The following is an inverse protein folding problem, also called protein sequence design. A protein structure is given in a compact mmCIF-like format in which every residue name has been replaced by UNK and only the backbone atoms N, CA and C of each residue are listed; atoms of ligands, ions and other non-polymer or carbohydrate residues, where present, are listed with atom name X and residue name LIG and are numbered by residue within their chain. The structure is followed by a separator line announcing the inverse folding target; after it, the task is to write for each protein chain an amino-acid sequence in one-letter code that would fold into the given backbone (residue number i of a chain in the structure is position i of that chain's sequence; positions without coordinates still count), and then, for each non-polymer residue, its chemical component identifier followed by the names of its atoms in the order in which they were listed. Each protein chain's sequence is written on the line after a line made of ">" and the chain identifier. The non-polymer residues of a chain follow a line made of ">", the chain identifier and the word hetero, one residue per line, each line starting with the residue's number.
data_IF_624003715068
#
_entry.id   IF_624003715068
#
_cell.length_a   1.000
_cell.length_b   1.000
_cell.length_c   1.000
_cell.angle_alpha   90.00
_cell.angle_beta   90.00
_cell.angle_gamma   90.00
#
_symmetry.space_group_name_H-M   'P 1'
#
loop_
_entity.id
_entity.type
_entity.pdbx_description
1 polymer ?
#
# COMPACT_ATOMS: atom_id res chain seq x y z
N UNK A 1 15.22 3.68 11.82
CA UNK A 1 14.51 3.39 11.41
C UNK A 1 14.61 4.25 9.81
N UNK A 2 14.44 4.05 8.62
CA UNK A 2 13.85 5.08 8.06
C UNK A 2 12.98 6.07 7.99
N UNK A 3 13.27 7.12 7.45
CA UNK A 3 12.79 8.41 8.20
C UNK A 3 11.54 8.66 8.67
N UNK A 4 11.76 8.48 9.89
CA UNK A 4 10.23 8.17 10.89
C UNK A 4 9.04 7.59 10.34
N UNK A 5 8.85 6.65 9.95
CA UNK A 5 8.24 5.75 8.86
C UNK A 5 6.82 6.29 8.45
N UNK A 6 7.37 7.99 7.61
CA UNK A 6 6.96 9.10 7.51
C UNK A 6 5.63 9.32 8.25
N UNK A 7 5.95 9.68 9.30
CA UNK A 7 4.85 9.47 10.56
C UNK A 7 3.57 8.79 10.51
N UNK A 8 3.39 7.95 9.60
CA UNK A 8 2.31 7.12 9.55
C UNK A 8 2.61 5.31 9.82
N UNK A 9 3.35 5.56 10.72
CA UNK A 9 3.95 4.17 11.50
C UNK A 9 4.94 4.21 12.86
N UNK A 10 4.91 2.87 13.67
CA UNK A 10 5.84 2.50 14.34
C UNK A 10 7.29 1.97 14.13
N UNK A 11 8.54 2.30 14.44
CA UNK A 11 9.85 1.55 14.35
C UNK A 11 9.55 0.42 15.35
N UNK A 12 9.61 -0.63 14.66
CA UNK A 12 9.73 -1.93 15.50
C UNK A 12 11.26 -2.40 14.63
N UNK A 13 12.35 -3.07 15.70
CA UNK A 13 12.83 -3.91 14.79
C UNK A 13 14.21 -3.50 13.83
N UNK A 14 13.58 -2.21 13.53
CA UNK A 14 14.24 -1.25 12.28
C UNK A 14 13.48 -1.62 11.16
N UNK A 15 12.51 -2.40 11.15
CA UNK A 15 11.35 -1.72 10.37
C UNK A 15 10.18 -1.04 10.41
N UNK A 16 9.80 -0.41 9.24
CA UNK A 16 8.27 0.54 10.12
C UNK A 16 6.96 -0.72 9.84
N UNK A 17 6.39 -0.73 11.06
CA UNK A 17 5.14 -1.17 10.78
C UNK A 17 4.09 -0.01 11.02
N UNK A 18 3.29 -0.15 9.67
CA UNK A 18 2.67 0.94 9.27
C UNK A 18 1.02 1.14 10.29
N UNK A 19 0.30 2.36 10.02
CA UNK A 19 -0.73 2.54 10.64
C UNK A 19 -1.79 2.10 9.80
N UNK A 20 -2.94 1.76 10.43
CA UNK A 20 -4.13 1.28 9.11
C UNK A 20 -4.41 2.17 7.88
N UNK A 21 -4.21 1.75 6.69
CA UNK A 21 -4.42 2.67 5.86
C UNK A 21 -2.91 3.40 5.15
N UNK A 22 -1.85 2.71 5.32
CA UNK A 22 -0.52 3.22 4.78
C UNK A 22 0.33 2.12 4.84
N UNK A 23 1.10 2.08 3.84
CA UNK A 23 1.84 1.15 3.25
C UNK A 23 3.37 1.25 2.63
N UNK A 24 4.30 0.89 2.22
CA UNK A 24 5.57 0.69 1.71
C UNK A 24 6.41 0.75 2.70
N UNK A 25 7.76 0.78 2.49
CA UNK A 25 9.02 0.21 3.21
C UNK A 25 8.93 1.65 4.63
N UNK A 26 8.97 2.46 3.76
CA UNK A 26 8.25 3.81 5.05
C UNK A 26 6.79 4.64 5.37
N UNK A 27 6.31 3.32 5.10
CA UNK A 27 4.78 3.89 5.42
C UNK A 27 4.46 5.21 4.58
N UNK A 28 4.76 5.48 3.31
CA UNK A 28 4.67 6.77 2.58
C UNK A 28 3.96 6.25 1.67
N UNK A 29 2.93 5.25 1.04
CA UNK A 29 2.60 5.23 0.47
C UNK A 29 0.67 4.81 1.36
N UNK A 30 -0.27 5.35 0.60
CA UNK A 30 -1.64 5.50 1.44
C UNK A 30 -2.57 4.11 0.57
N UNK A 31 -2.73 3.42 1.41
CA UNK A 31 -3.78 2.06 0.94
C UNK A 31 -5.15 2.87 0.40
N UNK A 32 -5.64 2.15 -0.94
CA UNK A 32 -6.74 2.38 -1.29
C UNK A 32 -8.11 1.50 -0.98
N UNK A 33 -9.01 1.87 -1.27
CA UNK A 33 -10.33 1.01 -0.57
C UNK A 33 -10.19 -0.19 -1.35
N UNK A 34 -10.40 -1.31 -1.04
CA UNK A 34 -10.80 -2.85 -1.73
C UNK A 34 -9.20 -3.04 -1.60
N UNK A 35 -8.20 -2.40 -1.37
CA UNK A 35 -7.27 -3.04 -1.14
C UNK A 35 -6.85 -4.85 -0.46
N UNK A 36 -6.20 -5.31 -1.11
CA UNK A 36 -5.43 -6.93 -0.72
C UNK A 36 -4.49 -6.76 -0.07
N UNK A 37 -3.55 -6.95 1.14
CA UNK A 37 -2.66 -6.21 1.78
C UNK A 37 -2.57 -7.58 2.71
N UNK A 38 -1.10 -7.73 2.34
CA UNK A 38 -0.95 -9.45 2.91
C UNK A 38 0.52 -9.06 3.76
N UNK A 39 0.57 -9.01 4.67
CA UNK A 39 2.54 -8.53 5.85
C UNK A 39 3.22 -9.96 4.80
N UNK A 40 4.42 -9.47 4.37
CA UNK A 40 5.60 -10.49 3.45
C UNK A 40 6.70 -10.46 5.03
N UNK A 41 6.34 -11.49 5.43
CA UNK A 41 7.75 -11.74 6.30
C UNK A 41 8.99 -11.78 6.46
N UNK A 42 9.25 -11.99 4.89
CA UNK A 42 10.20 -11.94 4.45
C UNK A 42 11.22 -10.66 4.16
N UNK A 43 10.39 -10.12 3.31
CA UNK A 43 10.90 -8.51 3.26
C UNK A 43 10.41 -7.48 3.83
N UNK A 44 9.81 -7.93 5.45
CA UNK A 44 9.19 -6.65 6.54
C UNK A 44 8.60 -5.81 5.66
N UNK A 45 7.67 -5.95 5.05
CA UNK A 45 6.79 -5.00 4.13
C UNK A 45 5.14 -5.46 4.18
N UNK A 46 4.47 -4.40 4.09
CA UNK A 46 2.89 -4.54 3.43
C UNK A 46 3.11 -4.85 1.68
N UNK A 47 2.85 -5.92 1.43
CA UNK A 47 2.94 -6.62 -0.17
C UNK A 47 0.93 -6.20 -0.43
N UNK A 48 0.81 -5.22 -1.12
CA UNK A 48 -0.45 -4.83 -1.26
C UNK A 48 -0.48 -4.99 -2.33
N UNK A 49 -1.97 -5.78 -2.99
CA UNK A 49 -2.71 -5.76 -4.20
C UNK A 49 -3.79 -4.71 -4.42
N UNK A 50 -2.81 -3.24 -5.33
CA UNK A 50 -3.89 -2.19 -5.12
C UNK A 50 -4.45 -2.19 -6.29
N UNK A 51 -5.36 -2.06 -6.84
CA UNK A 51 -6.31 -1.79 -7.77
C UNK A 51 -6.52 -3.33 -8.50
N UNK A 52 -6.58 -4.02 -7.95
CA UNK A 52 -6.13 -5.73 -8.21
C UNK A 52 -4.33 -6.22 -9.09
N UNK A 53 -3.55 -4.52 -8.93
CA UNK A 53 -2.27 -4.96 -9.72
C UNK A 53 -2.46 -4.62 -11.04
N UNK A 54 -3.96 -4.18 -11.75
CA UNK A 54 -3.87 -3.92 -12.69
C UNK A 54 -4.11 -1.97 -12.85
N UNK A 55 -3.24 -1.01 -11.67
CA UNK A 55 -3.92 -0.01 -12.27
C UNK A 55 -3.16 0.65 -11.07
N UNK A 56 -3.37 2.02 -11.07
CA UNK A 56 -2.56 3.02 -10.19
C UNK A 56 -3.67 3.68 -9.68
N UNK A 57 -3.66 3.54 -8.11
CA UNK A 57 -4.71 4.45 -7.14
C UNK A 57 -4.18 6.05 -7.07
N UNK A 58 -5.14 6.90 -6.95
CA UNK A 58 -4.58 8.21 -6.96
C UNK A 58 -5.56 8.83 -5.87
N UNK A 59 -4.74 10.07 -5.51
CA UNK A 59 -5.58 10.48 -3.84
C UNK A 59 -6.65 10.41 -3.77
N UNK A 60 -7.66 10.59 -4.52
CA UNK A 60 -8.79 10.72 -4.58
C UNK A 60 -9.36 9.15 -4.43
N UNK A 61 -8.48 8.18 -3.73
CA UNK A 61 -8.76 6.48 -3.48
C UNK A 61 -9.56 6.09 -4.56
N UNK A 62 -9.43 6.37 -5.95
CA UNK A 62 -9.80 5.77 -6.95
C UNK A 62 -8.85 5.15 -8.26
N UNK A 63 -9.40 3.96 -8.64
CA UNK A 63 -8.26 3.35 -9.52
C UNK A 63 -8.30 3.42 -10.38
N UNK A 64 -6.91 3.90 -11.22
CA UNK A 64 -6.55 4.04 -12.65
C UNK A 64 -6.37 3.10 -12.99
N UNK A 65 -7.70 1.98 -13.95
CA UNK A 65 -6.98 0.91 -14.38
C UNK A 65 -5.71 1.41 -16.11
N UNK A 66 -4.74 -0.05 -16.03
CA UNK A 66 -3.95 -0.22 -16.79
C UNK A 66 -5.13 -0.37 -18.26
N UNK A 67 -4.22 -0.77 -19.63
CA UNK A 67 -5.48 -0.98 -21.04
C UNK A 67 -5.55 -2.09 -20.16
N UNK A 68 -7.35 -2.23 -20.53
CA UNK A 68 -8.11 -3.45 -21.08
C UNK A 68 -8.65 -4.25 -19.77
N UNK A 69 -8.45 -3.06 -18.29
CA UNK A 69 -8.80 -3.49 -17.19
C UNK A 69 -10.21 -2.55 -17.11
N UNK A 70 -10.79 -3.12 -16.19
CA UNK A 70 -12.18 -2.25 -15.75
C UNK A 70 -12.76 -2.43 -14.24
N UNK A 71 -13.52 -1.22 -14.07
CA UNK A 71 -14.44 -1.34 -12.89
C UNK A 71 -13.59 -0.60 -11.54
N UNK A 72 -14.11 -1.15 -10.44
CA UNK A 72 -13.74 0.08 -9.05
C UNK A 72 -12.11 -0.10 -8.94
N UNK A 73 -11.73 -1.87 -9.06
CA UNK A 73 -10.67 -2.44 -8.92
C UNK A 73 -10.13 -2.92 -10.03
N UNK A 74 -10.00 -1.88 -10.91
CA UNK A 74 -9.45 -2.95 -12.24
C UNK A 74 -9.33 -4.03 -12.07
N UNK A 75 -10.52 -5.20 -12.27
CA UNK A 75 -10.69 -6.89 -12.53
C UNK A 75 -11.42 -6.88 -13.98
#
# INVERSE_FOLDING_TARGET
>A
CPPACSAHGVCEWGYCVCDVGFLGVTCEQQQCPNSRCVYDYRNHVNDCLLCSGNGVCNANATCICDVGWKGEDCR
#
